data_IF_682810343929
#
_entry.id   IF_682810343929
#
_cell.length_a   1.000
_cell.length_b   1.000
_cell.length_c   1.000
_cell.angle_alpha   90.00
_cell.angle_beta   90.00
_cell.angle_gamma   90.00
#
_symmetry.space_group_name_H-M   'P 1'
#
loop_
_entity.id
_entity.type
_entity.pdbx_description
1 polymer ?
#
# COMPACT_ATOMS: atom_id res chain seq x y z
N UNK A 1 -10.69 3.68 -30.49
CA UNK A 1 -11.35 2.62 -29.81
C UNK A 1 -11.01 2.49 -28.02
N UNK A 2 -11.87 3.59 -27.61
CA UNK A 2 -10.71 2.85 -26.24
C UNK A 2 -12.96 3.34 -25.35
N UNK A 3 -13.63 3.57 -25.84
CA UNK A 3 -15.24 3.69 -24.67
C UNK A 3 -15.92 2.82 -24.27
N UNK A 4 -15.43 1.23 -25.09
CA UNK A 4 -16.55 0.14 -24.58
C UNK A 4 -15.75 0.07 -23.61
N UNK A 5 -14.87 0.42 -22.61
CA UNK A 5 -13.89 -0.21 -21.05
C UNK A 5 -14.56 0.19 -20.25
N UNK A 6 -15.26 1.75 -20.65
CA UNK A 6 -16.14 1.99 -19.26
C UNK A 6 -17.83 2.66 -19.17
N UNK A 7 -18.55 2.18 -20.53
CA UNK A 7 -19.90 2.60 -20.46
C UNK A 7 -20.34 2.19 -19.64
N UNK A 8 -19.51 0.30 -19.60
CA UNK A 8 -20.23 -0.65 -18.85
C UNK A 8 -20.20 0.29 -16.79
N UNK A 9 -19.64 0.74 -16.67
CA UNK A 9 -19.43 1.45 -15.36
C UNK A 9 -20.00 2.66 -15.24
N UNK A 10 -20.55 3.04 -15.95
CA UNK A 10 -21.50 4.41 -16.11
C UNK A 10 -22.57 5.09 -16.12
N UNK A 11 -23.96 4.07 -16.60
CA UNK A 11 -24.85 4.15 -16.07
C UNK A 11 -25.38 4.24 -15.31
N UNK A 12 -25.92 5.33 -14.87
CA UNK A 12 -26.81 6.30 -13.70
C UNK A 12 -27.98 5.22 -13.45
N UNK A 13 -28.53 4.19 -14.28
CA UNK A 13 -29.90 3.68 -14.18
C UNK A 13 -29.79 2.12 -13.35
N UNK A 14 -28.59 1.30 -13.34
CA UNK A 14 -28.16 0.25 -12.91
C UNK A 14 -27.35 -0.05 -11.47
N UNK A 15 -27.62 -1.18 -10.80
CA UNK A 15 -26.85 -1.01 -9.31
C UNK A 15 -25.38 -1.61 -9.77
N UNK A 16 -24.89 -0.66 -10.47
CA UNK A 16 -23.53 -1.01 -10.89
C UNK A 16 -22.14 -0.66 -10.03
N UNK A 17 -22.59 -0.74 -8.47
CA UNK A 17 -21.53 -0.82 -7.90
C UNK A 17 -20.77 -2.20 -7.56
N UNK A 18 -21.66 -3.09 -8.26
CA UNK A 18 -21.17 -4.65 -8.30
C UNK A 18 -20.21 -4.78 -9.00
N UNK A 19 -19.22 -4.41 -9.48
CA UNK A 19 -17.45 -4.71 -9.75
C UNK A 19 -17.52 -6.18 -9.28
N UNK A 20 -16.94 -7.09 -9.67
CA UNK A 20 -16.82 -8.39 -8.89
C UNK A 20 -16.21 -9.02 -7.52
N UNK A 21 -16.97 -8.45 -6.14
CA UNK A 21 -16.12 -8.61 -5.22
C UNK A 21 -15.25 -8.59 -3.67
N UNK A 22 -14.39 -7.59 -4.84
CA UNK A 22 -13.38 -6.54 -3.81
C UNK A 22 -13.87 -6.41 -3.07
N UNK A 23 -14.85 -5.31 -2.26
CA UNK A 23 -15.55 -5.10 -1.18
C UNK A 23 -16.36 -6.43 -0.64
N UNK A 24 -16.02 -7.32 -0.67
CA UNK A 24 -16.81 -8.62 0.34
C UNK A 24 -15.88 -8.59 2.05
N UNK A 25 -16.86 -7.88 2.87
CA UNK A 25 -16.40 -7.36 3.92
C UNK A 25 -16.86 -8.59 5.16
N UNK A 26 -16.91 -10.00 4.64
CA UNK A 26 -17.09 -11.27 5.01
C UNK A 26 -15.47 -12.04 5.65
N UNK A 27 -15.47 -12.34 6.78
CA UNK A 27 -14.28 -13.28 7.35
C UNK A 27 -14.10 -14.46 5.91
N UNK A 28 -13.23 -13.91 5.23
CA UNK A 28 -12.55 -15.26 3.92
C UNK A 28 -11.71 -15.98 4.93
N UNK A 29 -12.10 -17.35 4.93
CA UNK A 29 -10.73 -18.61 5.44
C UNK A 29 -9.77 -18.24 4.48
N UNK A 30 -9.79 -18.11 3.19
CA UNK A 30 -9.25 -17.62 1.52
C UNK A 30 -8.08 -16.49 2.31
N UNK A 31 -8.46 -15.61 2.70
CA UNK A 31 -7.48 -14.56 3.05
C UNK A 31 -6.85 -14.98 4.14
N UNK A 32 -7.05 -15.71 5.35
CA UNK A 32 -6.30 -16.13 6.46
C UNK A 32 -5.06 -16.72 6.24
N UNK A 33 -5.66 -17.80 5.18
CA UNK A 33 -5.19 -18.98 4.42
C UNK A 33 -3.94 -18.55 3.56
N UNK A 34 -3.99 -17.68 2.60
CA UNK A 34 -3.01 -16.97 1.68
C UNK A 34 -2.00 -15.43 2.76
N UNK A 35 -2.95 -15.10 3.61
CA UNK A 35 -1.50 -14.06 5.05
C UNK A 35 -0.89 -15.29 5.44
N UNK A 36 -1.51 -16.52 6.15
CA UNK A 36 -0.63 -17.53 6.67
C UNK A 36 0.62 -17.71 5.78
N UNK A 37 0.32 -18.62 4.88
CA UNK A 37 1.43 -19.30 3.56
C UNK A 37 2.33 -17.75 3.44
N UNK A 38 1.88 -16.57 2.87
CA UNK A 38 2.73 -15.75 2.68
C UNK A 38 3.32 -15.38 4.01
N UNK A 39 2.98 -15.11 5.10
CA UNK A 39 3.72 -14.64 5.98
C UNK A 39 4.72 -16.04 6.52
N UNK A 40 4.51 -17.07 6.72
CA UNK A 40 5.70 -18.34 6.44
C UNK A 40 6.48 -18.38 6.06
N UNK A 41 6.26 -18.18 4.76
CA UNK A 41 6.90 -18.19 3.23
C UNK A 41 8.14 -16.60 3.34
N UNK A 42 7.53 -16.02 3.88
CA UNK A 42 8.32 -14.51 4.36
C UNK A 42 9.00 -14.46 5.39
N UNK A 43 8.89 -15.36 6.24
CA UNK A 43 9.80 -15.64 7.65
C UNK A 43 10.57 -16.27 7.21
N UNK A 44 10.55 -17.66 5.98
CA UNK A 44 11.66 -18.51 6.01
C UNK A 44 12.74 -17.55 5.12
N UNK A 45 12.21 -16.20 4.48
CA UNK A 45 13.24 -15.68 3.47
C UNK A 45 13.88 -14.64 3.71
N UNK A 46 13.16 -13.75 4.95
CA UNK A 46 13.96 -12.98 5.60
C UNK A 46 13.69 -12.94 7.35
N UNK A 47 14.76 -11.94 7.96
CA UNK A 47 14.63 -11.91 9.59
C UNK A 47 13.82 -10.65 9.82
N UNK A 48 12.29 -10.84 10.72
CA UNK A 48 11.73 -9.83 11.13
C UNK A 48 11.64 -9.35 11.59
N UNK A 49 11.79 -7.75 12.09
CA UNK A 49 11.29 -7.22 13.37
C UNK A 49 10.37 -6.00 13.19
N UNK A 50 9.18 -6.27 14.09
CA UNK A 50 8.22 -5.57 13.85
C UNK A 50 8.13 -4.57 14.95
N UNK A 51 7.80 -2.93 15.14
CA UNK A 51 7.53 -2.22 16.24
C UNK A 51 7.01 -1.41 15.97
N UNK A 52 6.16 -1.45 17.25
CA UNK A 52 4.96 0.20 17.81
C UNK A 52 3.28 -0.68 16.97
N UNK A 53 3.04 -1.76 17.00
CA UNK A 53 2.04 -2.45 16.91
C UNK A 53 0.74 -1.91 17.84
N UNK A 54 1.20 -1.48 18.68
CA UNK A 54 0.43 -0.95 19.98
C UNK A 54 0.04 0.40 19.82
N UNK A 55 0.04 0.95 18.50
CA UNK A 55 -0.36 2.15 18.23
C UNK A 55 -1.32 2.28 17.17
N UNK A 56 -1.72 1.11 16.71
CA UNK A 56 -2.64 1.09 15.55
C UNK A 56 -4.16 1.34 16.15
N UNK A 57 -4.68 2.16 15.68
CA UNK A 57 -6.19 2.62 16.15
C UNK A 57 -7.05 1.10 16.08
N UNK A 58 -8.03 1.01 17.13
CA UNK A 58 -8.78 -0.19 16.76
C UNK A 58 -9.49 -0.08 15.72
N UNK A 59 -10.34 0.94 14.67
CA UNK A 59 -11.21 1.54 13.92
C UNK A 59 -10.24 1.84 12.84
N UNK A 60 -11.18 2.48 11.76
CA UNK A 60 -10.76 2.44 9.91
C UNK A 60 -9.48 3.96 10.39
N UNK A 61 -8.43 3.29 9.21
CA UNK A 61 -7.58 4.37 9.26
C UNK A 61 -6.48 4.56 8.34
N UNK A 62 -6.07 5.53 8.03
CA UNK A 62 -5.02 5.57 6.59
C UNK A 62 -3.71 5.13 7.18
N UNK A 63 -3.01 4.12 6.51
CA UNK A 63 -2.01 3.50 6.22
C UNK A 63 -1.02 4.46 5.54
N UNK A 64 -0.01 4.82 5.71
CA UNK A 64 0.80 5.43 4.81
C UNK A 64 2.48 4.77 5.29
N UNK A 65 3.15 5.14 3.78
CA UNK A 65 4.53 3.45 4.29
C UNK A 65 5.42 3.83 3.03
N UNK A 66 6.68 4.00 3.43
CA UNK A 66 7.34 4.51 2.11
C UNK A 66 7.71 3.56 1.17
N UNK A 67 7.98 3.73 0.16
CA UNK A 67 8.49 2.80 -0.84
C UNK A 67 10.06 2.62 -1.52
N UNK A 68 10.23 1.40 -1.77
CA UNK A 68 11.68 0.71 -1.61
C UNK A 68 11.66 -0.23 -3.10
N UNK A 69 10.36 -1.23 -2.92
CA UNK A 69 10.47 -2.54 -3.40
C UNK A 69 9.34 -3.55 -3.47
N UNK A 70 9.00 -4.40 -4.32
CA UNK A 70 8.16 -5.18 -3.95
C UNK A 70 7.49 -6.24 -2.69
N UNK A 71 7.89 -6.03 -1.57
CA UNK A 71 8.22 -6.59 -0.45
C UNK A 71 7.44 -5.67 -0.10
N UNK A 72 7.27 -4.77 -0.22
CA UNK A 72 6.57 -2.97 1.21
C UNK A 72 5.45 -3.82 1.42
N UNK A 73 4.54 -4.34 0.03
CA UNK A 73 2.93 -4.18 0.90
C UNK A 73 3.35 -5.76 1.37
N UNK A 74 3.65 -6.32 0.82
CA UNK A 74 3.66 -8.15 2.31
C UNK A 74 4.40 -7.86 3.76
N UNK A 75 5.51 -6.40 3.56
CA UNK A 75 5.49 -6.20 4.84
C UNK A 75 4.50 -5.16 5.62
N UNK A 76 3.79 -4.34 5.07
CA UNK A 76 2.83 -3.97 5.65
C UNK A 76 1.64 -4.49 6.21
N UNK A 77 1.40 -5.39 5.05
CA UNK A 77 0.12 -6.37 5.50
C UNK A 77 0.75 -7.14 6.61
N UNK A 78 2.14 -7.66 6.51
CA UNK A 78 2.42 -8.86 7.89
C UNK A 78 2.37 -7.97 9.41
N UNK A 79 2.82 -6.83 9.17
CA UNK A 79 2.78 -5.86 10.69
C UNK A 79 1.54 -5.19 10.92
N UNK A 80 0.39 -5.35 10.38
CA UNK A 80 -0.96 -5.06 10.89
C UNK A 80 -1.41 -6.53 11.32
N UNK A 81 -2.54 -6.59 12.05
CA UNK A 81 -3.69 -7.55 12.17
C UNK A 81 -3.99 -7.76 11.15
N UNK A 82 -4.93 -8.99 11.02
CA UNK A 82 -5.56 -9.14 9.69
C UNK A 82 -7.25 -8.93 9.57
N UNK A 83 -7.60 -7.95 10.48
CA UNK A 83 -8.74 -7.42 10.84
C UNK A 83 -8.67 -6.49 11.14
N UNK A 84 -9.49 -5.11 11.30
CA UNK A 84 -10.07 -4.98 10.08
C UNK A 84 -9.30 -5.22 8.73
N UNK A 85 -10.19 -5.31 7.72
CA UNK A 85 -9.83 -5.69 6.32
C UNK A 85 -8.98 -4.14 5.71
N UNK A 86 -7.82 -4.75 5.07
CA UNK A 86 -6.55 -4.35 4.66
C UNK A 86 -6.77 -3.86 3.04
N UNK A 87 -7.01 -2.78 2.38
CA UNK A 87 -6.64 -2.18 1.08
C UNK A 87 -5.46 -1.40 1.08
N UNK A 88 -4.92 -1.98 0.12
CA UNK A 88 -3.80 -1.65 -0.99
C UNK A 88 -4.09 -0.89 -1.83
N UNK A 89 -4.08 0.70 -1.58
CA UNK A 89 -3.91 1.45 -2.98
C UNK A 89 -2.71 1.33 -3.94
N UNK A 90 -2.59 0.98 -4.65
CA UNK A 90 -2.00 0.70 -6.44
C UNK A 90 -2.18 0.81 -7.73
N UNK A 91 -1.10 0.81 -8.52
CA UNK A 91 -1.32 1.47 -10.05
C UNK A 91 -2.21 0.18 -10.93
N UNK A 92 -2.77 0.52 -11.53
CA UNK A 92 -3.94 -0.17 -12.27
C UNK A 92 -3.10 -1.37 -13.22
N UNK A 93 -1.51 -1.09 -13.38
CA UNK A 93 -1.01 -1.45 -14.26
C UNK A 93 -0.67 -2.72 -13.71
N UNK A 94 -0.65 -3.12 -12.84
CA UNK A 94 0.01 -4.25 -11.92
C UNK A 94 -1.37 -4.89 -12.14
N UNK A 95 -2.59 -4.97 -12.15
CA UNK A 95 -3.22 -6.21 -12.94
C UNK A 95 -3.12 -6.18 -13.97
N UNK A 96 -2.11 -5.66 -14.96
CA UNK A 96 -2.44 -6.49 -16.20
C UNK A 96 -1.47 -7.93 -16.31
N UNK A 97 -0.58 -7.82 -15.27
CA UNK A 97 -0.07 -8.93 -14.98
C UNK A 97 -0.55 -10.08 -14.59
N UNK A 98 -0.92 -10.96 -15.01
CA UNK A 98 -1.84 -12.68 -15.03
C UNK A 98 -1.52 -12.80 -13.84
N UNK A 99 -0.43 -13.17 -14.01
CA UNK A 99 0.09 -13.82 -12.11
C UNK A 99 -0.78 -12.84 -10.91
N UNK A 100 -0.39 -11.64 -11.14
CA UNK A 100 -0.58 -10.88 -10.02
C UNK A 100 -1.92 -10.94 -9.91
N UNK A 101 -2.45 -9.96 -10.82
CA UNK A 101 -3.83 -10.05 -10.72
C UNK A 101 -4.84 -11.69 -10.84
N UNK A 102 -4.10 -12.78 -10.56
CA UNK A 102 -5.12 -13.85 -10.32
C UNK A 102 -4.23 -13.87 -8.78
N UNK A 103 -3.44 -13.56 -8.04
CA UNK A 103 -3.05 -13.58 -6.74
C UNK A 103 -3.70 -12.64 -5.89
N UNK A 104 -4.30 -11.61 -6.32
CA UNK A 104 -4.56 -10.43 -6.21
C UNK A 104 -6.34 -10.96 -5.53
N UNK A 105 -6.94 -11.66 -6.48
CA UNK A 105 -8.34 -11.75 -6.95
C UNK A 105 -8.63 -13.46 -6.10
N UNK A 106 -7.34 -14.54 -5.99
CA UNK A 106 -7.91 -15.40 -5.50
C UNK A 106 -7.22 -15.42 -3.60
N UNK A 107 -6.68 -14.10 -3.37
CA UNK A 107 -6.17 -14.31 -1.98
C UNK A 107 -7.49 -13.55 -0.85
N UNK A 108 -7.84 -12.55 -1.93
CA UNK A 108 -8.65 -11.95 -1.03
C UNK A 108 -8.66 -10.69 -0.44
N UNK A 109 -7.47 -10.32 -0.85
CA UNK A 109 -6.48 -9.14 -0.27
C UNK A 109 -7.22 -7.77 -1.19
N UNK A 110 -7.45 -6.65 -0.06
CA UNK A 110 -8.17 -5.62 -0.57
C UNK A 110 -7.52 -4.67 -1.27
N UNK A 111 -7.24 -4.52 -2.40
CA UNK A 111 -6.53 -3.93 -3.77
C UNK A 111 -7.93 -2.71 -4.48
N UNK A 112 -7.28 -1.54 -4.32
CA UNK A 112 -8.07 -0.39 -5.23
C UNK A 112 -7.36 -0.14 -5.89
N UNK A 113 -7.25 -0.03 -7.79
CA UNK A 113 -6.51 0.44 -8.63
C UNK A 113 -6.90 2.05 -8.58
N UNK A 114 -5.71 2.71 -8.89
CA UNK A 114 -5.53 4.01 -9.55
C UNK A 114 -4.77 4.17 -10.64
N UNK A 115 -4.88 5.27 -11.68
CA UNK A 115 -3.94 5.63 -12.72
C UNK A 115 -3.06 6.44 -12.59
N UNK A 116 -1.45 5.92 -13.36
CA UNK A 116 -0.54 6.68 -13.01
C UNK A 116 -0.85 8.60 -13.25
N UNK A 117 -0.97 8.60 -14.59
CA UNK A 117 -2.04 10.11 -14.80
C UNK A 117 -3.55 10.37 -14.48
N UNK A 118 -3.82 11.10 -12.88
CA UNK A 118 -4.69 11.05 -12.80
C UNK A 118 -6.03 11.94 -13.54
N UNK A 119 -5.14 13.06 -14.11
CA UNK A 119 -4.90 13.82 -15.10
C UNK A 119 -5.96 13.79 -16.32
N UNK A 120 -5.31 12.57 -17.26
CA UNK A 120 -6.28 12.02 -18.04
C UNK A 120 -7.02 11.35 -18.14
N UNK A 121 -6.86 10.71 -16.78
CA UNK A 121 -8.30 9.77 -16.51
C UNK A 121 -9.14 10.20 -15.41
N UNK A 122 -9.80 11.36 -15.18
CA UNK A 122 -10.63 11.52 -14.16
C UNK A 122 -11.81 11.10 -13.35
N UNK A 123 -12.53 10.13 -14.58
CA UNK A 123 -13.45 9.26 -14.38
C UNK A 123 -13.13 8.46 -13.30
N UNK A 124 -11.83 7.67 -13.79
CA UNK A 124 -11.06 6.74 -12.66
C UNK A 124 -10.48 7.22 -11.34
N UNK A 125 -9.98 8.60 -11.46
CA UNK A 125 -9.47 9.21 -10.38
C UNK A 125 -10.69 9.10 -8.91
N UNK A 126 -11.99 9.56 -10.06
CA UNK A 126 -13.47 9.65 -8.90
C UNK A 126 -13.74 8.66 -8.74
N UNK A 127 -14.02 7.32 -9.32
CA UNK A 127 -14.33 6.34 -8.92
C UNK A 127 -12.98 5.54 -7.58
N UNK A 128 -11.91 5.69 -8.14
CA UNK A 128 -10.63 5.53 -6.64
C UNK A 128 -11.18 6.52 -5.86
N UNK A 129 -11.29 7.44 -5.92
CA UNK A 129 -11.35 8.43 -4.73
C UNK A 129 -12.90 8.01 -3.67
N UNK A 130 -14.29 7.02 -4.36
CA UNK A 130 -15.10 7.01 -4.53
C UNK A 130 -14.92 5.13 -2.86
N UNK A 131 -14.23 4.74 -4.04
CA UNK A 131 -13.79 3.47 -3.39
C UNK A 131 -12.79 3.46 -1.99
N UNK A 132 -11.87 4.67 -1.99
CA UNK A 132 -11.35 4.93 -0.72
C UNK A 132 -12.12 5.40 0.34
N UNK A 133 -13.24 5.97 0.51
CA UNK A 133 -14.06 6.50 1.04
C UNK A 133 -15.12 5.78 1.65
N UNK A 134 -15.62 4.81 0.57
CA UNK A 134 -16.14 3.33 0.74
C UNK A 134 -15.66 2.66 1.76
N UNK A 135 -14.28 2.54 1.82
CA UNK A 135 -13.31 1.31 2.17
C UNK A 135 -13.29 2.00 3.93
N UNK A 136 -13.21 2.78 4.33
CA UNK A 136 -12.67 3.73 5.38
C UNK A 136 -14.26 3.98 6.50
N UNK A 137 -15.63 4.17 5.29
CA UNK A 137 -17.07 3.86 5.86
C UNK A 137 -17.57 2.75 6.26
N UNK A 138 -16.96 1.31 5.80
CA UNK A 138 -17.03 0.40 6.24
C UNK A 138 -15.98 -0.26 6.92
N UNK A 139 -15.02 0.30 7.83
CA UNK A 139 -14.45 0.12 8.88
C UNK A 139 -13.51 -0.66 8.88
N UNK A 140 -12.73 -0.54 6.97
CA UNK A 140 -11.82 -0.94 7.09
C UNK A 140 -10.66 0.06 6.85
N UNK A 141 -9.17 -0.51 6.87
CA UNK A 141 -7.79 -0.15 6.48
C UNK A 141 -7.41 0.59 5.36
N UNK A 142 -6.97 1.65 4.72
CA UNK A 142 -6.34 2.11 3.23
C UNK A 142 -4.75 1.99 4.04
N UNK A 143 -3.98 1.36 2.49
CA UNK A 143 -2.93 1.09 3.25
C UNK A 143 -2.51 1.93 1.49
N UNK A 144 -1.78 2.61 1.69
CA UNK A 144 -0.99 3.49 0.38
C UNK A 144 0.33 3.56 0.79
N UNK A 145 0.94 4.27 -0.76
CA UNK A 145 2.34 4.96 -0.69
C UNK A 145 2.08 6.50 -0.94
N UNK A 146 2.55 7.47 -0.02
CA UNK A 146 1.97 8.74 -0.17
C UNK A 146 3.37 9.29 -1.62
N UNK A 147 4.56 8.67 -1.62
CA UNK A 147 5.95 8.78 -2.58
C UNK A 147 5.49 8.45 -4.11
N UNK A 148 4.03 8.04 -4.22
CA UNK A 148 3.54 7.65 -5.51
C UNK A 148 4.56 6.82 -6.42
N UNK A 149 5.60 6.44 -5.79
CA UNK A 149 6.54 5.41 -6.89
C UNK A 149 7.33 4.97 -5.98
N UNK A 150 8.30 4.21 -6.69
CA UNK A 150 9.33 3.19 -5.46
C UNK A 150 10.09 4.37 -5.89
N UNK A 151 11.52 4.52 -4.72
CA UNK A 151 12.73 5.14 -3.59
C UNK A 151 13.27 4.72 -4.24
N UNK A 152 14.57 5.92 -4.37
CA UNK A 152 16.43 5.04 -4.64
C UNK A 152 16.82 4.56 -3.58
N UNK A 153 16.89 5.37 -2.45
CA UNK A 153 17.30 5.26 -1.45
C UNK A 153 16.84 4.84 0.01
N UNK A 154 17.27 4.11 1.17
CA UNK A 154 17.00 3.57 2.12
C UNK A 154 17.21 4.84 3.26
N UNK A 155 16.72 5.09 3.85
CA UNK A 155 16.24 6.45 5.10
C UNK A 155 15.94 8.10 4.46
N UNK A 156 15.82 7.73 3.06
CA UNK A 156 15.44 9.17 2.33
C UNK A 156 13.81 9.16 1.88
N UNK A 157 13.32 10.17 1.72
CA UNK A 157 11.68 10.32 1.27
C UNK A 157 11.47 10.85 0.29
N UNK A 158 10.88 10.40 -0.77
CA UNK A 158 10.76 11.05 -2.23
C UNK A 158 9.40 12.29 -1.32
N UNK A 159 9.02 13.37 -2.64
CA UNK A 159 7.99 14.06 -1.72
C UNK A 159 6.59 13.21 -2.13
N UNK A 160 5.47 13.99 -1.05
CA UNK A 160 4.32 13.01 -0.72
C UNK A 160 2.96 13.94 -1.64
N UNK A 161 2.63 13.35 -2.31
CA UNK A 161 1.38 13.24 -2.87
C UNK A 161 0.31 13.51 -1.84
N UNK A 162 -0.61 14.87 -1.89
CA UNK A 162 -1.83 15.31 -0.68
C UNK A 162 -2.78 14.38 -0.72
N UNK A 163 -3.24 13.36 -1.79
CA UNK A 163 -4.37 12.92 -1.81
C UNK A 163 -4.62 11.68 -0.43
N UNK A 164 -3.91 11.34 -0.12
CA UNK A 164 -4.16 10.77 1.44
C UNK A 164 -4.97 11.62 2.20
N UNK A 165 -4.31 12.98 2.80
CA UNK A 165 -4.53 13.89 3.81
C UNK A 165 -5.94 14.11 3.45
N UNK A 166 -6.55 14.50 2.00
CA UNK A 166 -7.87 14.66 1.37
C UNK A 166 -8.63 13.86 2.33
N UNK A 167 -8.06 12.29 2.19
CA UNK A 167 -8.69 11.36 2.24
C UNK A 167 -9.32 10.85 3.36
N UNK A 168 -7.96 11.01 4.39
CA UNK A 168 -8.02 10.87 5.94
C UNK A 168 -9.06 12.38 6.28
N UNK A 169 -8.84 13.12 6.36
CA UNK A 169 -9.60 14.48 6.41
C UNK A 169 -11.32 14.00 6.24
N UNK A 170 -11.71 13.72 4.85
CA UNK A 170 -13.04 13.77 4.11
C UNK A 170 -13.67 12.87 5.23
N UNK A 171 -13.13 11.84 5.16
CA UNK A 171 -13.74 10.33 6.60
C UNK A 171 -13.11 10.66 7.98
N UNK A 172 -12.83 11.48 8.26
CA UNK A 172 -12.46 11.56 9.80
C UNK A 172 -11.46 10.76 10.69
N UNK A 173 -10.67 9.92 10.04
CA UNK A 173 -9.80 8.96 10.21
C UNK A 173 -8.44 9.45 10.60
N UNK A 174 -7.92 8.56 11.53
CA UNK A 174 -6.07 8.82 11.70
C UNK A 174 -5.69 7.85 10.42
N UNK A 175 -4.27 9.08 10.39
CA UNK A 175 -3.41 8.73 9.73
C UNK A 175 -2.24 7.95 9.91
N UNK A 176 -1.87 7.33 10.22
CA UNK A 176 -0.80 6.24 10.73
C UNK A 176 0.23 5.98 9.85
N UNK A 177 1.81 6.48 9.89
CA UNK A 177 2.86 6.56 9.46
C UNK A 177 3.46 5.22 9.75
N UNK A 178 3.85 4.09 8.78
CA UNK A 178 4.97 3.13 8.72
C UNK A 178 5.77 3.05 8.05
N UNK A 179 7.47 3.58 8.96
CA UNK A 179 8.31 3.20 8.43
C UNK A 179 8.78 1.81 7.57
N UNK A 180 9.16 1.50 6.48
CA UNK A 180 9.91 0.15 6.25
C UNK A 180 11.62 0.97 5.62
N UNK A 181 12.23 0.26 6.26
CA UNK A 181 13.86 -0.52 5.90
C UNK A 181 14.34 -2.13 5.67
N UNK A 182 15.36 -2.04 4.90
CA UNK A 182 15.86 -3.09 4.75
C UNK A 182 15.41 -3.93 3.47
N UNK A 183 14.43 -2.95 3.06
CA UNK A 183 13.46 -3.46 1.50
C UNK A 183 13.97 -3.48 0.29
N UNK A 184 14.88 -2.07 -0.07
CA UNK A 184 15.24 -1.84 -1.16
C UNK A 184 15.87 -2.91 -2.23
N UNK A 185 17.22 -3.50 -1.35
CA UNK A 185 17.93 -4.68 -1.51
C UNK A 185 17.40 -5.98 -0.99
N UNK A 186 16.87 -7.41 -1.20
CA UNK A 186 16.80 -8.21 -0.65
C UNK A 186 17.33 -9.63 -0.80
N UNK A 187 17.89 -10.35 -0.16
CA UNK A 187 18.10 -11.25 0.03
C UNK A 187 17.94 -12.30 1.49
N UNK A 188 18.77 -13.46 1.07
CA UNK A 188 18.20 -14.94 1.77
C UNK A 188 18.62 -13.94 3.50
N UNK A 189 17.41 -14.30 4.68
CA UNK A 189 17.68 -13.98 5.74
C UNK A 189 18.31 -12.42 6.04
N UNK A 190 18.14 -11.33 4.91
CA UNK A 190 18.10 -10.09 5.22
C UNK A 190 17.35 -9.84 6.72
N UNK A 191 17.94 -8.55 7.38
CA UNK A 191 17.08 -8.27 8.29
C UNK A 191 15.77 -7.28 7.74
N UNK A 192 14.39 -7.28 7.58
CA UNK A 192 13.58 -6.10 7.32
C UNK A 192 12.67 -5.38 8.83
N UNK A 193 12.93 -4.56 8.91
CA UNK A 193 12.35 -3.62 10.13
C UNK A 193 11.14 -2.87 8.97
N UNK A 194 10.29 -3.20 10.52
CA UNK A 194 8.79 -2.29 10.09
C UNK A 194 8.53 -1.49 11.41
N UNK A 195 8.47 -0.25 11.09
CA UNK A 195 8.05 0.40 12.48
C UNK A 195 6.87 1.21 12.40
N UNK A 196 5.94 1.10 13.00
CA UNK A 196 4.22 1.78 13.46
C UNK A 196 4.53 2.70 13.98
N UNK A 197 4.41 4.24 13.26
CA UNK A 197 4.35 5.45 14.56
C UNK A 197 2.77 5.43 15.52
N UNK A 198 3.14 6.61 15.75
CA UNK A 198 1.58 7.13 16.89
C UNK A 198 1.13 7.69 15.56
N UNK A 199 -0.93 7.15 15.36
CA UNK A 199 -1.65 8.16 14.72
C UNK A 199 -1.45 9.52 14.96
N UNK A 200 -1.79 10.32 13.45
CA UNK A 200 -2.53 11.57 13.79
C UNK A 200 -3.53 11.63 13.49
N UNK A 201 -4.03 12.70 14.46
CA UNK A 201 -5.23 12.80 14.42
C UNK A 201 -5.82 13.82 12.83
N UNK A 202 -6.66 13.59 12.24
CA UNK A 202 -6.97 15.20 11.17
C UNK A 202 -7.38 15.97 11.97
N UNK A 203 -7.94 15.90 12.81
CA UNK A 203 -9.20 17.15 13.57
C UNK A 203 -7.97 18.36 13.71
N UNK A 204 -8.23 19.22 13.21
CA UNK A 204 -8.01 20.54 13.30
C UNK A 204 -6.78 20.74 12.52
N UNK A 205 -6.88 20.24 11.63
CA UNK A 205 -5.62 20.10 10.51
C UNK A 205 -6.17 20.51 8.84
N UNK A 206 -5.37 21.22 8.47
CA UNK A 206 -5.56 21.55 7.04
C UNK A 206 -4.88 20.25 6.49
N UNK A 207 -5.35 20.53 5.06
CA UNK A 207 -4.33 19.24 4.10
C UNK A 207 -3.10 18.68 4.03
N UNK A 208 -2.51 20.89 3.71
CA UNK A 208 -1.10 20.45 3.65
C UNK A 208 -0.14 20.00 5.05
N UNK A 209 -0.64 20.49 5.89
CA UNK A 209 -0.33 20.52 7.40
C UNK A 209 -0.42 18.94 7.92
N UNK A 210 -1.05 18.62 7.70
CA UNK A 210 -1.46 16.53 7.91
C UNK A 210 -0.22 15.80 6.59
N UNK A 211 -0.21 16.60 5.53
CA UNK A 211 0.65 15.95 4.85
C UNK A 211 2.39 16.34 5.55
N UNK A 212 2.17 17.27 5.87
CA UNK A 212 4.08 17.79 6.44
C UNK A 212 4.00 17.04 7.78
N UNK A 213 3.00 16.74 8.90
CA UNK A 213 2.76 16.54 10.00
C UNK A 213 3.53 15.08 9.79
N UNK A 214 2.83 14.51 9.11
CA UNK A 214 2.63 12.69 8.40
C UNK A 214 3.95 12.75 7.70
N UNK A 215 4.73 13.58 6.74
CA UNK A 215 6.02 13.35 6.44
C UNK A 215 6.88 13.49 7.30
N UNK A 216 7.13 14.57 8.32
CA UNK A 216 7.71 14.79 9.58
C UNK A 216 7.55 13.25 10.44
N UNK A 217 6.75 12.74 10.56
CA UNK A 217 6.10 11.89 11.67
C UNK A 217 7.07 10.53 11.30
N UNK A 218 6.38 10.14 9.78
CA UNK A 218 7.14 9.29 8.69
C UNK A 218 9.01 9.00 8.76
N UNK A 219 9.20 10.09 8.43
CA UNK A 219 10.68 10.67 9.32
C UNK A 219 11.67 10.24 9.88
N UNK A 220 11.05 10.27 11.16
CA UNK A 220 11.38 10.41 12.63
C UNK A 220 11.52 8.85 12.57
N UNK A 221 10.68 7.68 11.97
CA UNK A 221 10.51 6.38 12.47
C UNK A 221 11.60 5.44 11.76
N UNK A 222 12.02 6.09 10.43
CA UNK A 222 13.06 5.64 9.42
C UNK A 222 14.49 5.52 10.51
N UNK A 223 15.18 4.38 10.45
CA UNK A 223 16.25 4.02 11.20
C UNK A 223 17.69 5.08 10.17
N UNK A 224 18.76 5.29 10.48
CA UNK A 224 19.96 5.51 10.02
C UNK A 224 20.20 4.44 9.10
N UNK A 225 20.36 4.78 7.77
CA UNK A 225 20.63 2.98 7.53
C UNK A 225 21.86 2.88 6.91
N UNK A 226 22.13 1.82 7.38
CA UNK A 226 23.90 1.48 7.12
C UNK A 226 23.60 -0.07 6.18
N UNK A 227 24.61 -0.10 5.07
CA UNK A 227 24.28 -1.34 3.88
C UNK A 227 25.19 -2.25 4.90
N UNK A 228 24.48 -3.86 4.61
CA UNK A 228 25.06 -4.74 5.25
C UNK A 228 26.15 -5.16 5.06
N UNK A 229 27.03 -5.34 5.84
CA UNK A 229 28.45 -6.08 4.99
C UNK A 229 28.24 -7.33 4.74
N UNK A 230 29.45 -8.04 4.57
CA UNK A 230 29.51 -9.95 3.38
C UNK A 230 28.48 -9.93 2.84
N UNK A 231 28.59 -11.35 2.48
CA UNK A 231 27.75 -12.30 1.28
C UNK A 231 26.05 -11.61 1.49
N UNK A 232 25.66 -11.45 -0.16
CA UNK A 232 24.06 -11.16 -0.10
C UNK A 232 23.12 -12.33 -0.44
N UNK A 233 23.34 -13.61 -0.42
CA UNK A 233 23.04 -14.84 -1.40
C UNK A 233 21.66 -13.91 -1.51
N UNK A 234 21.65 -15.05 -2.92
CA UNK A 234 20.61 -14.56 -4.02
C UNK A 234 19.96 -13.20 -4.07
N UNK A 235 20.83 -12.24 -3.52
CA UNK A 235 20.47 -10.71 -3.87
C UNK A 235 19.69 -10.36 -5.27
N UNK A 236 20.51 -10.58 -6.50
CA UNK A 236 19.77 -10.46 -7.35
C UNK A 236 18.36 -10.88 -8.12
N UNK A 237 17.98 -12.42 -7.54
CA UNK A 237 16.53 -13.35 -7.63
C UNK A 237 15.82 -12.42 -6.80
N UNK A 238 16.03 -12.81 -5.58
CA UNK A 238 15.22 -11.47 -4.51
C UNK A 238 14.60 -10.72 -4.36
N UNK A 239 15.75 -9.82 -5.04
CA UNK A 239 15.41 -8.07 -5.14
C UNK A 239 14.56 -7.66 -6.56
N UNK A 240 14.35 -8.69 -7.41
CA UNK A 240 14.05 -8.87 -8.88
C UNK A 240 13.38 -9.94 -8.64
N UNK A 241 12.32 -10.35 -7.76
CA UNK A 241 11.40 -10.90 -7.69
C UNK A 241 10.12 -11.43 -8.43
N UNK A 242 9.95 -9.63 -8.62
CA UNK A 242 8.33 -9.39 -9.13
C UNK A 242 8.72 -8.20 -9.74
N UNK A 243 9.23 -7.95 -10.76
CA UNK A 243 9.87 -6.88 -11.74
C UNK A 243 8.38 -6.02 -11.75
N UNK A 244 7.80 -5.96 -12.25
CA UNK A 244 6.11 -4.96 -11.71
C UNK A 244 5.71 -4.19 -11.12
N UNK A 245 6.34 -4.83 -9.81
CA UNK A 245 6.54 -3.88 -8.14
C UNK A 245 7.86 -3.64 -7.96
N UNK A 246 8.65 -3.15 -8.73
CA UNK A 246 10.40 -3.13 -8.65
C UNK A 246 10.52 -1.95 -9.49
N UNK A 247 10.28 -2.17 -10.97
CA UNK A 247 11.27 -1.11 -11.71
C UNK A 247 9.61 -0.32 -12.32
N UNK A 248 9.43 0.64 -11.38
CA UNK A 248 8.04 2.03 -11.72
C UNK A 248 8.79 2.80 -12.41
N UNK A 249 9.99 2.58 -12.92
CA UNK A 249 10.82 4.48 -13.36
C UNK A 249 11.10 4.16 -14.82
N UNK A 250 10.98 2.93 -15.91
CA UNK A 250 11.60 2.64 -16.89
C UNK A 250 10.95 3.49 -18.20
N UNK A 251 9.48 4.14 -17.66
CA UNK A 251 8.51 4.82 -18.21
C UNK A 251 8.74 6.16 -18.79
N UNK A 252 9.70 6.90 -17.42
CA UNK A 252 9.28 8.39 -16.57
C UNK A 252 10.31 9.35 -17.62
N UNK A 253 11.05 8.91 -18.51
CA UNK A 253 11.91 9.00 -19.42
C UNK A 253 11.50 8.92 -20.83
N UNK A 254 10.58 8.68 -21.12
CA UNK A 254 9.67 8.30 -22.56
C UNK A 254 8.83 9.67 -22.98
#
# INVERSE_FOLDING_TARGET
>A
MADERFESVLDPGQPALAGPEILSSHLSLRWDFFRLLASMTLRVLFGWRIEGRKNLPPGPCVIIANHLNWLDSFAVLMALPSRPKVYLLGWADVLDTRKLSWLIRKSGVGFIPVERDQSAFPAATLVAWRRMQRCLAEGAVLALYPEGTVGHDEGKLLPFHSGFARVALAAAVPVVPVALSGTRELWFRKRILVRIGRPLDPDGQTNDSLVESSRAALQRLLPVYRPARGPKLGRGRLTRLIPALTDTQADADR
#
